data_IF_108839829781
#
_entry.id   IF_108839829781
#
_cell.length_a   1.000
_cell.length_b   1.000
_cell.length_c   1.000
_cell.angle_alpha   90.00
_cell.angle_beta   90.00
_cell.angle_gamma   90.00
#
_symmetry.space_group_name_H-M   'P 1'
#
loop_
_entity.id
_entity.type
_entity.pdbx_description
1 polymer ?
#
# COMPACT_ATOMS: atom_id res chain seq x y z
N UNK A 1 1.92 0.85 5.16
CA UNK A 1 1.64 0.03 3.65
C UNK A 1 0.79 -1.10 3.91
N UNK A 2 0.94 -2.44 4.52
CA UNK A 2 0.26 -3.02 4.61
C UNK A 2 -0.95 -2.84 5.80
N UNK A 3 -1.01 -2.20 6.78
CA UNK A 3 -2.18 -1.30 7.47
C UNK A 3 -3.21 -0.40 6.53
N UNK A 4 -3.13 -0.18 5.90
CA UNK A 4 -3.68 0.73 4.47
C UNK A 4 -4.36 -0.67 3.90
N UNK A 5 -3.70 -1.73 3.12
CA UNK A 5 -4.19 -2.43 2.65
C UNK A 5 -5.65 -3.42 3.60
N UNK A 6 -4.51 -3.51 4.42
CA UNK A 6 -5.66 -4.52 5.34
C UNK A 6 -6.59 -3.93 6.16
N UNK A 7 -6.47 -2.38 6.24
CA UNK A 7 -7.05 -1.78 6.92
C UNK A 7 -7.05 -1.92 8.57
N UNK A 8 -7.11 -0.95 9.04
CA UNK A 8 -6.83 -0.85 11.26
C UNK A 8 -6.86 -1.91 12.31
N UNK A 9 -8.67 -1.79 11.59
CA UNK A 9 -8.99 -3.33 12.94
C UNK A 9 -8.69 -4.37 12.15
N UNK A 10 -8.31 -5.19 11.13
CA UNK A 10 -7.81 -6.36 11.10
C UNK A 10 -5.99 -5.95 10.91
N UNK A 11 -5.51 -4.86 10.41
CA UNK A 11 -4.10 -5.18 11.09
C UNK A 11 -3.66 -5.31 12.82
N UNK A 12 -4.41 -4.23 13.62
CA UNK A 12 -4.44 -4.48 14.75
C UNK A 12 -4.86 -5.41 15.44
N UNK A 13 -5.30 -6.49 15.15
CA UNK A 13 -6.30 -7.71 15.28
C UNK A 13 -5.30 -9.05 15.15
N UNK A 14 -4.40 -8.74 13.65
CA UNK A 14 -3.67 -9.44 13.36
C UNK A 14 -2.09 -9.73 14.38
N UNK A 15 -1.90 -7.99 14.06
CA UNK A 15 -0.61 -8.03 15.28
C UNK A 15 -0.86 -8.17 16.54
N UNK A 16 -1.73 -8.33 17.77
CA UNK A 16 -2.31 -8.80 18.58
C UNK A 16 -2.07 -10.08 18.45
N UNK A 17 -2.99 -10.82 17.65
CA UNK A 17 -2.77 -12.22 17.41
C UNK A 17 -1.10 -13.14 17.41
N UNK A 18 -0.67 -12.35 16.63
CA UNK A 18 1.18 -12.70 16.27
C UNK A 18 1.61 -11.92 17.69
N UNK A 19 1.83 -10.84 17.97
CA UNK A 19 2.11 -10.94 19.43
C UNK A 19 2.30 -11.82 20.60
N UNK A 20 0.97 -12.49 20.98
CA UNK A 20 0.07 -13.31 21.95
C UNK A 20 0.90 -14.81 21.24
N UNK A 21 1.52 -15.06 20.25
CA UNK A 21 1.32 -16.20 19.81
C UNK A 21 2.97 -16.46 20.17
N UNK A 22 3.30 -15.79 19.77
CA UNK A 22 5.15 -15.24 19.79
C UNK A 22 5.58 -14.99 20.77
N UNK A 23 4.92 -14.50 21.81
CA UNK A 23 5.65 -13.85 23.21
C UNK A 23 7.07 -14.73 23.73
N UNK A 24 7.97 -13.73 24.33
CA UNK A 24 8.72 -14.76 24.74
C UNK A 24 9.59 -15.55 24.08
N UNK A 25 9.60 -15.66 22.86
CA UNK A 25 10.16 -16.48 21.58
C UNK A 25 10.62 -16.26 20.54
N UNK A 26 10.91 -16.96 19.89
CA UNK A 26 11.17 -16.45 18.09
C UNK A 26 9.90 -16.54 16.94
N UNK A 27 9.95 -15.44 16.76
CA UNK A 27 9.15 -15.33 15.29
C UNK A 27 9.83 -15.05 13.84
N UNK A 28 9.36 -15.50 12.91
CA UNK A 28 9.83 -15.36 11.57
C UNK A 28 8.90 -14.49 10.82
N UNK A 29 9.17 -13.88 9.74
CA UNK A 29 8.75 -12.75 8.79
C UNK A 29 7.24 -13.66 7.95
N UNK A 30 7.12 -15.07 8.00
CA UNK A 30 6.58 -15.72 7.56
C UNK A 30 4.98 -15.80 8.42
N UNK A 31 5.50 -15.72 9.91
CA UNK A 31 4.65 -15.63 11.53
C UNK A 31 3.52 -14.43 11.00
N UNK A 32 4.14 -13.57 10.98
CA UNK A 32 3.34 -11.96 10.76
C UNK A 32 2.77 -12.09 9.55
N UNK A 33 3.24 -12.71 8.33
CA UNK A 33 2.45 -12.72 6.90
C UNK A 33 0.93 -13.25 7.74
N UNK A 34 1.25 -14.63 8.35
CA UNK A 34 -0.07 -15.78 8.57
C UNK A 34 -1.22 -15.02 9.21
N UNK A 35 -0.40 -14.05 10.26
CA UNK A 35 -1.34 -13.64 11.64
C UNK A 35 -2.46 -12.34 10.52
N UNK A 36 -1.58 -11.64 9.78
CA UNK A 36 -2.24 -10.56 9.09
C UNK A 36 -2.65 -11.23 7.96
N UNK A 37 -2.82 -12.39 7.39
CA UNK A 37 -3.67 -12.86 6.34
C UNK A 37 -4.83 -12.95 6.98
N UNK A 38 -4.85 -14.25 8.54
CA UNK A 38 -5.96 -14.42 8.98
C UNK A 38 -6.93 -13.53 9.78
N UNK A 39 -6.33 -12.56 9.88
CA UNK A 39 -7.05 -11.25 10.84
C UNK A 39 -7.86 -10.33 9.32
N UNK A 40 -7.40 -10.00 8.31
CA UNK A 40 -7.91 -9.55 7.16
C UNK A 40 -8.40 -10.25 5.84
N UNK A 41 -8.43 -11.57 6.17
CA UNK A 41 -9.08 -12.67 5.08
C UNK A 41 -8.60 -12.49 3.60
N UNK A 42 -7.43 -11.57 3.73
CA UNK A 42 -6.90 -11.30 2.06
C UNK A 42 -5.34 -11.91 1.84
N UNK A 43 -4.83 -12.43 0.68
CA UNK A 43 -3.75 -12.70 0.22
C UNK A 43 -2.62 -11.66 0.63
N UNK A 44 -1.49 -11.80 1.07
CA UNK A 44 -0.62 -11.07 1.75
C UNK A 44 0.77 -11.56 0.85
N UNK A 45 0.95 -12.73 0.70
CA UNK A 45 2.55 -13.12 -0.13
C UNK A 45 2.44 -12.33 -1.02
N UNK A 46 2.17 -11.62 -1.90
CA UNK A 46 2.54 -10.40 -2.92
C UNK A 46 3.32 -9.34 -2.51
N UNK A 47 2.81 -8.79 -1.22
CA UNK A 47 3.19 -7.84 -0.32
C UNK A 47 4.44 -8.29 0.54
N UNK A 48 4.71 -9.52 0.86
CA UNK A 48 5.97 -9.75 1.42
C UNK A 48 6.48 -10.19 0.52
N UNK A 49 6.66 -10.56 -0.50
CA UNK A 49 7.01 -10.59 -1.70
C UNK A 49 7.63 -9.64 -2.51
N UNK A 50 6.97 -8.85 -2.46
CA UNK A 50 7.31 -7.29 -3.04
C UNK A 50 8.02 -6.48 -2.21
N UNK A 51 7.81 -6.58 -1.10
CA UNK A 51 8.87 -5.47 -0.13
C UNK A 51 9.76 -5.97 0.68
N UNK A 52 9.50 -7.12 0.66
CA UNK A 52 10.55 -8.21 1.69
C UNK A 52 11.79 -8.80 1.28
N UNK A 53 11.28 -9.52 -0.09
CA UNK A 53 11.86 -10.64 -0.30
C UNK A 53 13.08 -10.82 -1.88
N UNK A 54 12.16 -9.51 -2.64
CA UNK A 54 12.34 -9.13 -3.72
C UNK A 54 13.63 -7.76 -4.03
N UNK A 55 14.72 -7.51 -4.30
CA UNK A 55 15.62 -6.62 -4.52
C UNK A 55 14.33 -5.26 -5.29
N UNK A 56 14.84 -4.00 -4.84
CA UNK A 56 14.63 -2.87 -5.89
C UNK A 56 13.62 -2.27 -4.75
N UNK A 57 12.90 -1.40 -5.88
CA UNK A 57 12.03 0.01 -4.98
C UNK A 57 11.14 0.40 -6.50
N UNK A 58 9.96 0.68 -5.96
CA UNK A 58 9.07 1.35 -7.25
C UNK A 58 9.75 2.49 -7.25
N UNK A 59 10.13 2.89 -8.52
CA UNK A 59 10.42 3.72 -9.75
C UNK A 59 8.98 4.42 -10.41
N UNK A 60 8.81 5.69 -9.78
CA UNK A 60 7.26 6.31 -10.26
C UNK A 60 7.99 7.59 -10.48
N UNK A 61 6.99 8.25 -11.81
CA UNK A 61 6.71 9.30 -11.97
C UNK A 61 5.10 9.75 -12.29
N UNK A 62 4.32 10.83 -11.66
CA UNK A 62 3.92 10.76 -11.56
C UNK A 62 3.41 12.31 -12.45
N UNK A 63 2.88 12.51 -13.66
CA UNK A 63 2.11 13.81 -14.50
C UNK A 63 0.94 13.81 -14.11
N UNK A 64 0.02 14.60 -13.88
CA UNK A 64 -1.55 14.93 -13.62
C UNK A 64 -2.02 16.24 -14.53
N UNK A 65 -2.80 16.16 -15.04
CA UNK A 65 -3.57 17.36 -15.59
C UNK A 65 -5.35 17.93 -14.55
N UNK A 66 -5.66 18.87 -15.16
CA UNK A 66 -7.26 18.68 -14.69
C UNK A 66 -8.03 19.62 -15.74
N UNK A 67 -9.04 18.70 -15.83
CA UNK A 67 -9.96 18.71 -16.60
C UNK A 67 -11.03 19.37 -15.96
N UNK A 68 -11.07 20.70 -16.87
CA UNK A 68 -12.21 21.79 -15.96
C UNK A 68 -13.31 21.68 -16.68
N UNK A 69 -13.93 21.41 -17.80
CA UNK A 69 -15.30 20.74 -17.86
C UNK A 69 -15.56 19.68 -17.25
N UNK A 70 -14.85 18.77 -16.67
CA UNK A 70 -15.54 17.92 -15.45
C UNK A 70 -15.20 17.51 -14.07
N UNK A 71 -14.19 19.11 -13.94
CA UNK A 71 -14.06 19.37 -12.59
C UNK A 71 -13.17 17.98 -11.81
N UNK A 72 -12.30 17.09 -12.43
CA UNK A 72 -11.29 15.89 -12.16
C UNK A 72 -10.04 16.45 -12.03
N UNK A 73 -9.54 16.14 -11.52
CA UNK A 73 -8.14 15.64 -11.33
C UNK A 73 -7.71 14.59 -12.29
N UNK A 74 -6.83 14.62 -13.19
CA UNK A 74 -6.66 12.97 -13.33
C UNK A 74 -4.81 13.25 -13.95
N UNK A 75 -4.55 11.74 -12.61
CA UNK A 75 -3.57 11.38 -12.98
C UNK A 75 -3.07 10.27 -13.63
N UNK A 76 -1.96 10.90 -14.03
CA UNK A 76 -0.94 9.17 -14.78
C UNK A 76 0.68 8.83 -14.18
N UNK A 77 0.27 8.11 -13.42
CA UNK A 77 1.46 7.10 -12.56
C UNK A 77 1.90 6.31 -13.34
N UNK A 78 2.86 6.86 -13.52
CA UNK A 78 4.36 5.66 -14.84
C UNK A 78 4.83 4.84 -13.89
N UNK A 79 5.33 3.51 -13.72
CA UNK A 79 6.17 3.33 -13.35
C UNK A 79 7.74 2.97 -14.27
N UNK A 80 8.92 3.04 -13.57
CA UNK A 80 10.40 2.99 -14.23
C UNK A 80 10.42 0.94 -14.53
N UNK A 81 10.95 1.05 -15.65
CA UNK A 81 11.78 -0.67 -16.42
C UNK A 81 12.29 -0.71 -15.57
N UNK A 82 13.37 -0.24 -14.77
CA UNK A 82 14.98 -1.25 -14.04
C UNK A 82 14.44 -2.33 -12.76
N UNK A 83 13.47 -1.83 -12.77
CA UNK A 83 12.82 -3.47 -11.58
C UNK A 83 11.38 -3.69 -11.72
N UNK A 84 11.03 -4.53 -11.26
CA UNK A 84 9.31 -5.59 -11.25
C UNK A 84 8.48 -4.53 -10.66
N UNK A 85 7.32 -3.91 -11.75
CA UNK A 85 6.70 -3.36 -11.32
C UNK A 85 6.06 -3.31 -9.83
N UNK A 86 5.40 -2.42 -8.81
CA UNK A 86 5.06 -2.36 -7.95
C UNK A 86 3.65 -2.21 -7.51
N UNK A 87 2.79 -2.77 -6.75
CA UNK A 87 1.11 -2.64 -6.57
C UNK A 87 1.17 -2.01 -5.06
N UNK A 88 1.14 -0.73 -5.18
CA UNK A 88 0.78 -0.11 -3.53
C UNK A 88 0.00 0.92 -3.69
N UNK A 89 -0.76 1.57 -2.44
CA UNK A 89 -2.05 2.58 -2.76
C UNK A 89 -0.79 4.09 -2.24
N UNK A 90 -1.28 4.67 -3.48
CA UNK A 90 -0.72 6.21 -3.34
C UNK A 90 -1.53 7.06 -2.84
N UNK A 91 -1.55 7.48 -2.14
CA UNK A 91 -2.07 8.81 -1.29
C UNK A 91 -1.57 10.32 -1.80
N UNK A 92 -2.57 10.31 -2.63
CA UNK A 92 -2.08 12.14 -3.21
C UNK A 92 -3.19 13.28 -2.04
N UNK A 93 -2.33 14.46 -2.10
CA UNK A 93 -3.33 15.78 -1.71
C UNK A 93 -3.66 16.35 -2.71
N UNK A 94 -4.76 16.82 -2.70
CA UNK A 94 -4.98 17.96 -3.82
C UNK A 94 -5.09 19.11 -3.68
N UNK A 95 -4.07 20.59 -3.78
CA UNK A 95 -4.84 21.46 -2.64
C UNK A 95 -5.19 22.53 -4.22
N UNK A 96 -6.29 23.17 -3.96
CA UNK A 96 -7.08 24.19 -4.50
C UNK A 96 -6.74 25.24 -4.48
N UNK A 97 -6.75 26.43 -5.24
CA UNK A 97 -5.96 27.94 -4.99
C UNK A 97 -6.44 28.61 -4.04
N UNK A 98 -7.73 28.60 -3.41
CA UNK A 98 -8.27 28.92 -2.13
C UNK A 98 -7.90 28.29 -0.90
N UNK A 99 -7.05 27.21 -1.05
CA UNK A 99 -6.49 26.25 0.07
C UNK A 99 -6.91 25.40 -0.01
N UNK A 100 -8.22 25.13 0.09
CA UNK A 100 -9.02 23.77 0.07
C UNK A 100 -7.96 22.46 -0.19
N UNK A 101 -7.81 21.58 1.19
CA UNK A 101 -7.31 20.18 0.38
C UNK A 101 -8.46 18.97 0.89
N UNK A 102 -8.08 18.02 -0.22
CA UNK A 102 -8.40 16.81 -0.49
C UNK A 102 -7.82 15.65 -0.67
N UNK A 103 -7.98 14.70 0.01
CA UNK A 103 -6.74 13.21 -0.33
C UNK A 103 -7.41 12.77 -0.81
N UNK A 104 -6.88 11.54 -1.47
CA UNK A 104 -7.41 10.41 -2.30
C UNK A 104 -6.50 9.49 -2.02
N UNK A 105 -6.78 8.31 -1.82
CA UNK A 105 -6.00 7.23 -2.26
C UNK A 105 -6.47 6.46 -3.84
N UNK A 106 -4.71 6.39 -4.17
CA UNK A 106 -5.06 5.84 -5.99
C UNK A 106 -4.51 4.31 -5.47
N UNK A 107 -4.94 3.29 -5.85
CA UNK A 107 -4.57 1.98 -6.68
C UNK A 107 -3.33 1.90 -7.64
N UNK A 108 -1.55 1.66 -7.26
CA UNK A 108 -1.33 1.83 -8.41
C UNK A 108 -0.82 0.04 -8.43
N UNK A 109 -1.56 -0.32 -9.62
CA UNK A 109 -1.31 -1.65 -9.90
C UNK A 109 0.13 -1.78 -10.24
N UNK A 110 0.67 -3.19 -9.92
CA UNK A 110 1.45 -4.02 -10.67
C UNK A 110 1.69 -4.35 -12.35
N UNK A 111 1.33 -3.44 -13.12
CA UNK A 111 1.22 -3.34 -14.47
C UNK A 111 2.41 -3.65 -15.30
#
# INVERSE_FOLDING_TARGET
MLRTIVGDSAFFRGLRAYYLGHRHGTAMTADLQEALEKSSGMPLGWAFDQWLRRPGFAEVRVHWTFDAAKRRVVLAVEQGSRFAPYRFPLTVEVRGAAGQTRRAVVEVAAK
#
